data_IF_427418969413
#
_entry.id   IF_427418969413
#
_cell.length_a   1.000
_cell.length_b   1.000
_cell.length_c   1.000
_cell.angle_alpha   90.00
_cell.angle_beta   90.00
_cell.angle_gamma   90.00
#
_symmetry.space_group_name_H-M   'P 1'
#
loop_
_entity.id
_entity.type
_entity.pdbx_description
1 polymer ?
#
# COMPACT_ATOMS: atom_id res chain seq x y z
N UNK A 1 -44.09 44.91 -60.32
CA UNK A 1 -44.89 45.38 -59.64
C UNK A 1 -44.63 44.20 -58.52
N UNK A 2 -44.59 44.63 -57.29
CA UNK A 2 -45.13 43.93 -55.89
C UNK A 2 -43.48 43.21 -55.77
N UNK A 3 -42.76 43.49 -54.36
CA UNK A 3 -43.12 43.56 -52.85
C UNK A 3 -42.32 42.56 -52.28
N UNK A 4 -41.19 42.71 -52.04
CA UNK A 4 -41.09 42.50 -50.28
C UNK A 4 -41.21 41.19 -49.71
N UNK A 5 -40.03 40.81 -48.84
CA UNK A 5 -39.50 41.66 -47.88
C UNK A 5 -37.89 40.94 -47.17
N UNK A 6 -37.13 41.85 -46.79
CA UNK A 6 -36.48 41.47 -44.83
C UNK A 6 -35.65 40.11 -44.97
N UNK A 7 -34.17 40.68 -44.37
CA UNK A 7 -33.59 39.95 -43.03
C UNK A 7 -32.16 39.61 -43.14
N UNK A 8 -31.32 40.31 -42.47
CA UNK A 8 -31.18 40.82 -41.53
C UNK A 8 -29.44 41.04 -41.23
N UNK A 9 -28.74 42.68 -41.68
CA UNK A 9 -27.70 42.60 -40.66
C UNK A 9 -27.50 41.90 -39.08
N UNK A 10 -25.97 41.80 -39.03
CA UNK A 10 -25.76 42.09 -37.31
C UNK A 10 -24.30 41.43 -37.55
N UNK A 11 -23.54 42.46 -37.61
CA UNK A 11 -22.08 42.48 -37.24
C UNK A 11 -22.06 42.84 -36.22
N UNK A 12 -21.80 41.60 -34.88
CA UNK A 12 -21.78 42.25 -33.69
C UNK A 12 -20.21 42.40 -33.30
N UNK A 13 -20.19 43.86 -32.87
CA UNK A 13 -18.94 44.32 -32.33
C UNK A 13 -18.25 43.89 -30.75
N UNK A 14 -17.66 43.26 -30.59
CA UNK A 14 -17.26 42.85 -29.30
C UNK A 14 -16.73 44.12 -28.54
N UNK A 15 -17.28 44.52 -27.49
CA UNK A 15 -16.76 45.61 -27.06
C UNK A 15 -16.49 45.08 -25.63
N UNK A 16 -14.88 45.01 -25.72
CA UNK A 16 -13.85 44.63 -24.35
C UNK A 16 -13.92 45.68 -23.57
N UNK A 17 -15.41 45.25 -22.45
CA UNK A 17 -15.11 46.44 -21.48
C UNK A 17 -13.95 45.87 -20.63
N UNK A 18 -12.60 46.37 -20.76
CA UNK A 18 -11.93 45.81 -19.72
C UNK A 18 -12.03 46.46 -18.44
N UNK A 19 -12.01 45.38 -17.14
CA UNK A 19 -11.75 46.38 -16.09
C UNK A 19 -11.32 47.03 -16.05
N UNK A 20 -11.00 48.56 -15.75
CA UNK A 20 -9.88 49.45 -14.87
C UNK A 20 -9.81 48.41 -13.44
N UNK A 21 -8.18 48.27 -13.54
CA UNK A 21 -8.23 48.42 -12.08
C UNK A 21 -8.26 49.01 -11.30
N UNK A 22 -8.94 48.68 -9.99
CA UNK A 22 -9.42 49.54 -8.90
C UNK A 22 -7.93 49.51 -7.92
N UNK A 23 -6.91 50.79 -7.55
CA UNK A 23 -5.91 50.67 -7.45
C UNK A 23 -6.12 50.81 -5.48
N UNK A 24 -6.81 50.31 -5.11
CA UNK A 24 -7.08 50.81 -3.76
C UNK A 24 -7.31 49.21 -2.85
N UNK A 25 -7.22 48.12 -3.77
CA UNK A 25 -7.14 46.68 -2.71
C UNK A 25 -5.91 46.82 -1.96
N UNK A 26 -5.85 46.32 -0.30
CA UNK A 26 -4.25 45.55 -0.33
C UNK A 26 -4.35 44.09 -0.59
N UNK A 27 -3.31 44.10 -1.49
CA UNK A 27 -2.55 43.04 -1.97
C UNK A 27 -2.08 42.01 -0.63
N UNK A 28 -3.42 41.27 -0.01
CA UNK A 28 -2.97 40.01 0.07
C UNK A 28 -2.65 39.18 -0.26
N UNK A 29 -1.35 39.63 -0.77
CA UNK A 29 -0.16 38.18 -1.19
C UNK A 29 -0.29 37.42 -0.22
N UNK A 30 -1.14 36.70 -0.08
CA UNK A 30 -0.88 34.93 0.80
C UNK A 30 0.52 33.70 -0.11
N UNK A 31 1.25 34.69 -0.54
CA UNK A 31 2.35 33.52 -0.16
C UNK A 31 1.74 32.00 -0.11
N UNK A 32 1.25 31.36 -1.43
CA UNK A 32 1.36 29.68 -0.74
C UNK A 32 2.39 29.70 -0.49
N UNK A 33 2.52 28.73 0.55
CA UNK A 33 3.85 28.11 1.29
C UNK A 33 3.72 26.61 0.34
N UNK A 34 4.59 26.70 -0.64
CA UNK A 34 4.27 24.94 -1.48
C UNK A 34 5.02 23.85 -0.64
N UNK A 35 3.89 23.39 0.23
CA UNK A 35 5.03 22.40 1.07
C UNK A 35 5.14 21.02 -0.15
N UNK A 36 6.59 20.66 0.30
CA UNK A 36 7.22 19.50 -0.70
C UNK A 36 6.92 18.19 -0.23
N UNK A 37 6.14 17.23 -1.11
CA UNK A 37 5.63 16.12 0.25
C UNK A 37 7.28 15.02 -0.95
N UNK A 38 7.25 14.40 0.22
CA UNK A 38 8.53 13.24 -0.24
C UNK A 38 7.84 11.57 0.87
N UNK A 39 7.32 10.93 -0.76
CA UNK A 39 6.49 9.79 -0.22
C UNK A 39 7.83 8.79 -0.09
N UNK A 40 8.17 7.89 0.93
CA UNK A 40 9.42 6.80 0.68
C UNK A 40 8.73 5.33 -0.20
N UNK A 41 9.46 4.58 -0.32
CA UNK A 41 8.98 3.41 -1.13
C UNK A 41 7.74 2.81 -1.17
N UNK A 42 7.94 2.55 0.57
CA UNK A 42 6.71 1.81 0.94
C UNK A 42 5.54 2.33 1.12
N UNK A 43 5.34 3.85 1.67
CA UNK A 43 4.57 4.18 1.27
C UNK A 43 3.70 4.35 -0.23
N UNK A 44 4.79 4.62 -1.31
CA UNK A 44 4.30 4.64 -2.81
C UNK A 44 3.66 2.91 -3.21
N UNK A 45 4.18 1.69 -2.24
CA UNK A 45 3.65 0.89 -2.76
C UNK A 45 2.11 0.32 -1.80
N UNK A 46 2.16 1.10 -0.95
CA UNK A 46 0.92 0.87 -0.43
C UNK A 46 -0.09 2.04 -0.91
N UNK A 47 0.08 2.93 -1.50
CA UNK A 47 -0.60 3.88 -1.80
C UNK A 47 -1.28 3.51 -3.55
N UNK A 48 -0.42 2.50 -4.16
CA UNK A 48 -0.75 1.86 -5.15
C UNK A 48 -1.87 0.77 -5.06
N UNK A 49 -1.51 0.41 -4.22
CA UNK A 49 -2.50 -1.16 -3.60
C UNK A 49 -3.57 -0.48 -3.18
N UNK A 50 -3.92 0.65 -2.48
CA UNK A 50 -5.18 1.41 -2.08
C UNK A 50 -4.99 2.63 -1.84
N UNK A 51 -5.56 3.50 -2.82
CA UNK A 51 -5.51 5.04 -3.15
C UNK A 51 -5.77 5.93 -2.01
N UNK A 52 -6.05 5.49 -0.89
CA UNK A 52 -7.07 6.52 0.29
C UNK A 52 -6.33 5.84 1.42
N UNK A 53 -4.96 6.32 1.78
CA UNK A 53 -4.01 6.22 3.07
C UNK A 53 -4.22 7.00 3.57
N UNK A 54 -4.45 7.47 5.20
CA UNK A 54 -4.86 7.95 6.11
C UNK A 54 -4.00 8.39 6.90
N UNK A 55 -2.98 9.10 7.81
CA UNK A 55 -2.03 9.56 8.42
C UNK A 55 -2.36 8.67 9.86
N UNK A 56 -1.96 8.30 10.56
CA UNK A 56 -1.87 7.29 12.14
C UNK A 56 -2.82 6.38 11.79
N UNK A 57 -3.48 5.81 11.11
CA UNK A 57 -4.30 4.94 10.73
C UNK A 57 -3.17 3.39 10.30
N UNK A 58 -3.60 2.15 10.69
CA UNK A 58 -2.82 1.09 10.37
C UNK A 58 -4.05 0.22 9.58
N UNK A 59 -2.88 -0.20 8.55
CA UNK A 59 -3.35 -1.19 7.28
C UNK A 59 -2.67 -2.18 7.44
N UNK A 60 -3.42 -3.65 6.80
CA UNK A 60 -2.65 -4.75 6.49
C UNK A 60 -3.03 -5.27 5.02
N UNK A 61 -2.31 -5.69 4.31
CA UNK A 61 -2.13 -6.34 2.82
C UNK A 61 -1.01 -7.78 3.11
N UNK A 62 -1.44 -8.23 2.05
CA UNK A 62 -1.11 -9.36 1.39
C UNK A 62 0.13 -9.21 0.22
N UNK A 63 1.18 -9.99 0.51
CA UNK A 63 2.48 -9.80 0.21
C UNK A 63 2.44 -11.21 -0.69
N UNK A 64 2.33 -11.36 -2.08
CA UNK A 64 2.68 -12.70 -3.16
C UNK A 64 3.54 -12.56 -3.66
N UNK A 65 4.49 -13.80 -3.53
CA UNK A 65 5.81 -13.92 -4.22
C UNK A 65 5.38 -14.71 -5.39
N UNK A 66 5.72 -13.95 -6.87
CA UNK A 66 5.42 -14.51 -8.35
C UNK A 66 6.07 -15.74 -8.11
N UNK A 67 5.61 -16.33 -9.71
CA UNK A 67 6.01 -17.64 -9.95
C UNK A 67 7.40 -17.33 -10.20
N UNK A 68 8.27 -18.30 -9.54
CA UNK A 68 9.91 -18.37 -9.52
C UNK A 68 10.68 -17.54 -8.67
N UNK A 69 9.68 -16.48 -8.19
CA UNK A 69 11.03 -15.71 -7.22
C UNK A 69 10.83 -16.43 -5.70
N UNK A 70 12.34 -16.57 -5.65
CA UNK A 70 12.80 -16.97 -4.09
C UNK A 70 12.41 -16.87 -3.43
N UNK A 71 12.03 -17.68 -2.10
CA UNK A 71 10.91 -16.83 -0.89
C UNK A 71 12.33 -16.47 -0.12
N UNK A 72 13.43 -16.71 0.03
CA UNK A 72 14.25 -16.03 0.62
C UNK A 72 14.12 -16.36 1.86
N UNK A 73 14.86 -15.96 3.33
CA UNK A 73 15.27 -16.16 4.51
C UNK A 73 15.32 -17.66 5.40
N UNK A 74 16.37 -18.25 4.09
CA UNK A 74 16.83 -19.84 4.84
C UNK A 74 15.66 -20.94 4.65
N UNK A 75 14.61 -20.36 3.29
CA UNK A 75 13.35 -21.51 3.38
C UNK A 75 14.13 -22.44 2.39
N UNK A 76 13.85 -23.87 2.91
CA UNK A 76 13.97 -25.11 2.51
C UNK A 76 12.67 -25.76 1.65
N UNK A 77 11.30 -25.41 1.62
CA UNK A 77 10.64 -25.67 0.76
C UNK A 77 11.35 -26.21 -0.82
N UNK A 78 10.96 -27.26 -0.90
CA UNK A 78 12.06 -27.66 -2.44
C UNK A 78 10.67 -27.00 -3.73
N UNK A 79 11.56 -27.24 -5.14
CA UNK A 79 11.10 -26.18 -6.21
C UNK A 79 9.28 -27.32 -6.54
N UNK A 80 9.62 -28.82 -6.48
CA UNK A 80 8.58 -29.47 -6.70
C UNK A 80 7.30 -29.16 -5.85
N UNK A 81 7.34 -28.60 -4.38
CA UNK A 81 6.43 -28.75 -3.30
C UNK A 81 6.38 -27.23 -3.74
N UNK A 82 7.09 -25.98 -3.97
CA UNK A 82 6.36 -24.78 -4.74
C UNK A 82 5.71 -24.55 -6.02
N UNK A 83 6.03 -26.00 -6.87
CA UNK A 83 4.84 -25.85 -7.99
C UNK A 83 3.77 -26.44 -7.35
N UNK A 84 3.59 -27.13 -6.71
CA UNK A 84 2.24 -27.00 -6.10
C UNK A 84 1.45 -26.61 -5.60
N UNK A 85 2.19 -26.08 -4.47
CA UNK A 85 1.47 -25.05 -3.94
C UNK A 85 0.92 -23.54 -4.88
N UNK A 86 2.01 -23.74 -6.15
CA UNK A 86 1.49 -22.79 -7.29
C UNK A 86 0.18 -23.37 -7.76
N UNK A 87 0.40 -24.56 -8.16
CA UNK A 87 -1.16 -24.83 -8.74
C UNK A 87 -2.61 -25.16 -8.24
N UNK A 88 -2.20 -24.98 -6.89
CA UNK A 88 -3.54 -25.15 -5.54
C UNK A 88 -3.93 -23.07 -5.64
N UNK A 89 -2.72 -22.74 -5.15
CA UNK A 89 -3.32 -21.56 -4.58
C UNK A 89 -2.93 -20.07 -5.84
N UNK A 90 -1.76 -20.57 -6.75
CA UNK A 90 -2.19 -19.28 -7.89
C UNK A 90 -0.73 -18.41 -7.79
N UNK A 91 -0.17 -18.64 -6.11
CA UNK A 91 1.37 -18.15 -5.83
C UNK A 91 2.18 -19.16 -5.30
N UNK A 92 3.37 -18.76 -5.05
CA UNK A 92 4.44 -19.58 -4.83
C UNK A 92 4.75 -19.50 -2.90
N UNK A 93 4.42 -17.97 -2.93
CA UNK A 93 4.65 -18.48 -0.98
C UNK A 93 3.59 -16.54 -1.31
N UNK A 94 3.28 -16.50 0.62
CA UNK A 94 2.62 -15.60 1.00
C UNK A 94 2.99 -15.07 1.86
N UNK A 95 2.36 -13.37 2.28
CA UNK A 95 3.26 -13.24 3.58
C UNK A 95 1.96 -12.04 3.90
N UNK A 96 2.03 -11.62 5.00
CA UNK A 96 1.38 -10.54 5.76
C UNK A 96 1.75 -9.22 6.04
N UNK A 97 1.07 -8.69 5.34
CA UNK A 97 1.91 -6.41 5.81
C UNK A 97 1.38 -5.89 6.44
N UNK A 98 1.64 -6.03 7.80
CA UNK A 98 0.86 -4.77 8.73
C UNK A 98 1.41 -3.77 9.10
N UNK A 99 1.32 -2.13 8.82
CA UNK A 99 1.73 -1.36 9.35
C UNK A 99 0.84 -0.46 9.55
N UNK A 100 1.56 1.31 9.84
CA UNK A 100 1.29 1.90 10.28
C UNK A 100 1.45 3.13 8.77
N UNK A 101 0.60 4.11 8.62
CA UNK A 101 1.28 5.40 8.01
C UNK A 101 1.37 6.33 8.70
N UNK A 102 2.83 6.83 9.01
CA UNK A 102 3.13 8.19 9.62
C UNK A 102 3.51 9.88 8.46
N UNK A 103 3.35 10.56 9.20
CA UNK A 103 3.92 11.38 7.99
C UNK A 103 4.32 12.40 9.16
N UNK A 104 5.59 13.17 8.96
CA UNK A 104 6.83 13.47 9.64
C UNK A 104 6.83 15.15 8.48
N UNK A 105 6.57 16.47 9.66
CA UNK A 105 6.77 17.58 8.98
C UNK A 105 8.54 17.78 9.35
N UNK A 106 9.08 18.19 8.43
CA UNK A 106 10.41 18.94 8.83
C UNK A 106 10.13 20.35 7.52
N UNK A 107 11.56 20.84 8.52
CA UNK A 107 11.77 22.36 7.93
C UNK A 107 10.92 23.99 8.58
N UNK A 108 10.91 24.69 7.64
CA UNK A 108 10.04 26.36 8.21
C UNK A 108 9.67 26.49 6.87
N UNK A 109 8.41 27.85 7.10
CA UNK A 109 8.06 28.38 6.12
C UNK A 109 8.07 27.64 4.45
N UNK A 110 8.82 28.54 3.49
CA UNK A 110 9.22 28.13 2.37
C UNK A 110 9.84 26.32 1.79
N UNK A 111 10.26 26.12 3.00
CA UNK A 111 11.38 24.88 2.97
C UNK A 111 10.29 23.80 4.20
N UNK A 112 9.47 24.17 4.31
CA UNK A 112 8.42 23.09 4.70
C UNK A 112 8.21 21.93 3.88
N UNK A 113 8.78 20.30 4.24
CA UNK A 113 8.72 19.47 3.67
C UNK A 113 7.53 18.16 4.88
N UNK A 114 6.85 17.61 4.37
CA UNK A 114 5.64 16.63 4.44
C UNK A 114 6.94 14.88 4.04
N UNK A 115 7.28 14.54 4.74
CA UNK A 115 7.76 12.97 4.62
C UNK A 115 6.48 12.35 4.69
N UNK A 116 5.89 11.51 4.19
CA UNK A 116 5.06 10.59 3.98
C UNK A 116 5.57 8.80 3.94
N UNK A 117 5.28 8.16 5.03
CA UNK A 117 5.65 6.64 5.38
C UNK A 117 5.25 5.58 5.72
N UNK A 118 5.39 4.83 5.44
CA UNK A 118 4.25 3.39 5.50
C UNK A 118 5.41 2.32 6.78
N UNK A 119 4.98 2.29 7.68
CA UNK A 119 6.03 1.84 8.60
C UNK A 119 5.26 0.39 9.07
N UNK A 120 5.81 -0.70 8.36
CA UNK A 120 5.02 -1.92 8.00
C UNK A 120 6.15 -2.74 8.68
N UNK A 121 5.82 -4.11 9.33
CA UNK A 121 6.34 -5.47 9.51
C UNK A 121 6.11 -6.03 8.42
N UNK A 122 6.91 -7.14 7.64
CA UNK A 122 6.24 -8.54 6.92
C UNK A 122 6.54 -9.33 7.88
N UNK A 123 5.14 -10.55 7.78
CA UNK A 123 5.12 -11.91 8.75
C UNK A 123 4.89 -12.99 7.48
N UNK A 124 5.68 -13.73 7.45
CA UNK A 124 5.39 -15.01 6.86
C UNK A 124 6.36 -16.33 7.66
N UNK A 125 5.34 -17.48 7.04
CA UNK A 125 6.12 -18.78 7.33
C UNK A 125 6.75 -19.17 6.77
N UNK A 126 7.88 -20.37 6.67
CA UNK A 126 9.10 -20.89 5.60
C UNK A 126 9.20 -21.56 6.45
N UNK A 127 10.09 -22.98 5.77
CA UNK A 127 10.08 -24.28 6.20
C UNK A 127 11.30 -24.62 6.02
N UNK A 128 11.51 -24.77 7.48
CA UNK A 128 13.13 -24.61 7.87
C UNK A 128 14.15 -25.83 7.87
N UNK A 129 13.80 -26.76 7.42
CA UNK A 129 14.14 -28.32 6.55
C UNK A 129 13.71 -29.23 6.06
N UNK A 130 13.97 -29.78 4.90
CA UNK A 130 13.42 -30.70 4.42
C UNK A 130 12.82 -31.58 5.10
N UNK A 131 13.41 -32.47 5.62
CA UNK A 131 12.61 -33.41 6.74
C UNK A 131 13.18 -32.76 8.37
N UNK A 132 12.30 -33.30 9.37
CA UNK A 132 10.54 -33.74 8.84
C UNK A 132 10.06 -32.41 8.51
N UNK A 133 10.33 -31.32 7.84
CA UNK A 133 9.55 -30.20 7.62
C UNK A 133 9.63 -29.42 8.34
N UNK A 134 9.99 -28.85 9.81
CA UNK A 134 9.91 -27.38 10.29
C UNK A 134 9.30 -26.46 9.88
N UNK A 135 8.15 -26.22 10.11
CA UNK A 135 8.02 -24.65 10.07
C UNK A 135 8.70 -23.32 11.16
N UNK A 136 9.15 -22.09 9.76
CA UNK A 136 9.70 -21.24 11.15
C UNK A 136 8.85 -19.87 11.15
N UNK A 137 8.64 -19.39 12.10
CA UNK A 137 8.35 -18.29 12.11
C UNK A 137 9.15 -16.59 11.50
N UNK A 138 8.99 -16.21 10.46
CA UNK A 138 9.88 -15.35 9.88
C UNK A 138 9.10 -13.81 10.15
N UNK A 139 9.95 -12.57 10.51
CA UNK A 139 9.44 -11.26 10.78
C UNK A 139 10.73 -10.26 10.57
N UNK A 140 10.24 -9.61 9.84
CA UNK A 140 11.22 -8.33 8.96
C UNK A 140 10.60 -7.15 9.04
N UNK A 141 11.34 -5.93 9.09
CA UNK A 141 10.58 -4.72 8.36
C UNK A 141 10.23 -4.92 6.95
N UNK A 142 9.04 -4.51 6.66
CA UNK A 142 8.89 -4.44 5.12
C UNK A 142 9.54 -3.51 4.48
N UNK A 143 10.22 -3.93 3.89
CA UNK A 143 10.37 -3.10 2.46
C UNK A 143 10.08 -2.90 1.13
N UNK A 144 9.65 -1.57 0.43
CA UNK A 144 9.46 -2.29 -1.50
C UNK A 144 10.18 -2.89 -2.04
N UNK A 145 9.89 -4.19 -2.79
CA UNK A 145 10.22 -4.35 -3.90
C UNK A 145 9.03 -4.98 -4.66
N UNK A 146 10.07 -5.65 -5.78
CA UNK A 146 9.12 -5.86 -7.10
C UNK A 146 7.67 -6.67 -6.43
N UNK A 147 7.31 -7.53 -5.37
CA UNK A 147 6.31 -8.09 -4.80
C UNK A 147 5.22 -7.10 -4.87
N UNK A 148 4.00 -7.38 -5.35
CA UNK A 148 2.75 -6.26 -5.61
C UNK A 148 2.24 -6.87 -4.05
N UNK A 149 2.11 -5.37 -3.00
CA UNK A 149 0.14 -5.44 -2.46
C UNK A 149 -0.56 -6.07 -2.59
N UNK A 150 -1.34 -6.50 -1.51
CA UNK A 150 -2.89 -6.56 -2.14
C UNK A 150 -3.50 -6.19 -0.47
N UNK A 151 -4.17 -4.99 -0.94
CA UNK A 151 -4.84 -4.54 -0.12
C UNK A 151 -5.45 -5.39 0.74
N UNK A 152 -6.23 -5.41 2.00
CA UNK A 152 -6.99 -6.27 2.92
C UNK A 152 -7.89 -5.65 3.92
N UNK A 153 -7.62 -4.66 4.23
CA UNK A 153 -8.54 -3.49 5.19
C UNK A 153 -7.62 -2.64 6.23
N UNK A 154 -8.39 -1.40 6.91
CA UNK A 154 -7.71 -0.82 8.34
C UNK A 154 -7.99 -2.02 9.72
N UNK A 155 -6.59 -1.93 10.29
CA UNK A 155 -6.68 -2.46 11.04
C UNK A 155 -6.73 -1.02 12.83
N UNK A 156 -6.35 -1.80 14.15
CA UNK A 156 -6.21 -1.19 15.09
C UNK A 156 -4.51 -1.11 15.46
N UNK A 157 -3.91 -0.54 16.27
CA UNK A 157 -2.14 -0.83 17.03
C UNK A 157 -2.46 -1.73 17.73
N UNK A 158 -3.51 -2.26 18.59
CA UNK A 158 -3.74 -3.53 19.73
C UNK A 158 -3.72 -4.49 18.50
N UNK A 159 -4.47 -4.85 16.95
CA UNK A 159 -4.32 -5.60 16.55
C UNK A 159 -3.06 -6.24 15.60
N UNK A 160 -2.59 -4.92 14.93
CA UNK A 160 -1.50 -5.12 14.90
C UNK A 160 -0.22 -5.84 15.48
N UNK A 161 -0.22 -5.35 16.85
CA UNK A 161 0.96 -5.62 18.20
C UNK A 161 0.75 -6.95 18.22
N UNK A 162 -0.66 -7.40 18.07
CA UNK A 162 -1.29 -8.71 18.50
C UNK A 162 -0.93 -9.82 17.34
N UNK A 163 -0.86 -9.77 16.04
CA UNK A 163 -0.61 -10.13 14.87
C UNK A 163 0.81 -11.12 15.01
N UNK A 164 2.00 -10.62 15.25
CA UNK A 164 3.23 -11.04 15.95
C UNK A 164 3.33 -12.09 16.69
N UNK A 165 2.53 -12.60 17.98
CA UNK A 165 2.15 -13.25 18.72
C UNK A 165 1.41 -14.46 18.10
N UNK A 166 0.20 -13.42 17.53
CA UNK A 166 -0.52 -14.89 16.79
C UNK A 166 0.46 -15.52 15.52
N UNK A 167 1.37 -15.08 14.79
CA UNK A 167 1.90 -16.00 14.51
C UNK A 167 2.99 -16.78 15.03
N UNK A 168 4.05 -16.48 15.91
CA UNK A 168 4.69 -17.09 16.69
C UNK A 168 3.82 -18.23 17.33
N UNK A 169 2.25 -18.30 17.68
CA UNK A 169 1.55 -19.33 18.27
C UNK A 169 1.06 -20.31 17.31
N UNK A 170 1.02 -20.01 15.98
CA UNK A 170 0.52 -20.52 15.14
C UNK A 170 1.73 -21.71 14.67
N UNK A 171 2.90 -21.14 14.63
CA UNK A 171 4.24 -22.17 14.42
C UNK A 171 4.48 -22.91 14.97
N UNK A 172 4.18 -22.80 16.45
CA UNK A 172 4.57 -23.45 17.55
C UNK A 172 3.47 -24.89 17.56
N UNK A 173 2.21 -24.48 17.88
CA UNK A 173 0.46 -25.16 17.17
C UNK A 173 0.42 -26.14 16.20
N UNK A 174 1.70 -25.59 14.75
CA UNK A 174 1.73 -26.46 13.64
C UNK A 174 3.13 -26.49 13.18
N UNK A 175 3.62 -27.59 13.96
CA UNK A 175 4.98 -27.28 13.42
C UNK A 175 5.84 -28.13 12.48
N UNK A 176 4.84 -28.86 11.68
CA UNK A 176 5.34 -29.57 10.33
C UNK A 176 5.10 -28.99 9.52
N UNK A 177 5.41 -28.20 8.35
CA UNK A 177 4.96 -27.77 7.11
C UNK A 177 4.24 -28.92 6.01
N UNK A 178 3.20 -28.34 5.81
CA UNK A 178 2.76 -29.14 4.74
C UNK A 178 1.95 -28.19 3.72
N UNK A 179 1.89 -28.84 2.48
CA UNK A 179 1.44 -28.07 1.55
C UNK A 179 -0.60 -28.34 1.35
N UNK A 180 -0.67 -29.16 1.42
CA UNK A 180 -2.11 -29.24 2.06
C UNK A 180 -2.58 -29.60 3.39
N UNK A 181 -2.65 -28.25 4.22
CA UNK A 181 -3.27 -28.01 5.83
C UNK A 181 -2.43 -27.81 6.48
N UNK A 182 -1.44 -27.05 6.36
CA UNK A 182 -0.42 -26.14 7.24
C UNK A 182 0.75 -25.71 6.37
N UNK A 183 0.53 -24.24 5.39
CA UNK A 183 1.49 -23.88 4.42
C UNK A 183 1.42 -22.34 4.72
N UNK A 184 1.71 -22.11 4.11
CA UNK A 184 2.39 -19.94 4.49
C UNK A 184 1.16 -19.23 3.55
N UNK A 185 -0.28 -19.90 3.26
CA UNK A 185 -1.63 -19.37 3.35
C UNK A 185 -2.17 -19.71 4.34
N UNK A 186 -2.25 -21.10 4.76
CA UNK A 186 -3.40 -21.20 6.24
C UNK A 186 -2.79 -20.32 7.16
N UNK A 187 -1.50 -20.01 7.57
CA UNK A 187 -0.39 -18.99 8.31
C UNK A 187 -0.86 -17.89 8.02
N UNK A 188 -1.27 -17.37 6.76
CA UNK A 188 -1.07 -15.88 6.48
C UNK A 188 -2.93 -15.72 6.76
N UNK A 189 -3.94 -16.90 6.45
CA UNK A 189 -5.31 -16.68 6.95
C UNK A 189 -5.47 -16.42 8.35
N UNK A 190 -4.62 -16.93 9.35
CA UNK A 190 -4.54 -17.12 10.44
C UNK A 190 -4.19 -15.63 11.45
N UNK A 191 -2.92 -15.20 10.48
CA UNK A 191 -2.83 -13.74 11.19
C UNK A 191 -3.99 -12.72 10.24
N UNK A 192 -4.45 -12.65 9.27
CA UNK A 192 -5.44 -11.91 8.73
C UNK A 192 -6.71 -11.90 9.75
N UNK A 193 -7.17 -12.97 10.41
CA UNK A 193 -7.83 -13.44 11.02
C UNK A 193 -7.84 -12.52 12.14
N UNK A 194 -7.17 -12.27 12.86
CA UNK A 194 -6.96 -11.01 13.98
C UNK A 194 -7.12 -10.10 13.97
N UNK A 195 -6.10 -9.21 12.21
CA UNK A 195 -6.13 -8.32 11.44
C UNK A 195 -7.80 -7.53 11.33
N UNK A 196 -9.10 -8.33 10.61
CA UNK A 196 -9.75 -8.09 10.72
C UNK A 196 -10.38 -7.31 12.08
#
# INVERSE_FOLDING_TARGET
MKLSYLLSFFLASLTVASPVANINAPDDVRLSVRTTTQDTAEYKAAIAAHGHLKKDKYYYFTLEWPLGAKVGDSDKETDAELRMLQQELGFAHVGVVVGQVTETESGKGKNKKLKRDFKATLYHMTKKNVHPGDTEFKSRNYSADAKHLRYRGETSKKKAEAAKNVGKEYVKDHAIYQINGNNCADFAGAVLKVLK
#
